data_IF_469027284575
#
_entry.id   IF_469027284575
#
_cell.length_a   1.000
_cell.length_b   1.000
_cell.length_c   1.000
_cell.angle_alpha   90.00
_cell.angle_beta   90.00
_cell.angle_gamma   90.00
#
_symmetry.space_group_name_H-M   'P 1'
#
loop_
_entity.id
_entity.type
_entity.pdbx_description
1 polymer ?
#
# COMPACT_ATOMS: atom_id res chain seq x y z
N UNK A 1 19.78 34.27 -4.76
CA UNK A 1 19.28 33.70 -3.80
C UNK A 1 18.62 32.94 -3.94
N UNK A 2 19.19 31.17 -3.61
CA UNK A 2 18.00 30.48 -3.70
C UNK A 2 17.08 30.08 -2.34
N UNK A 3 16.11 29.95 -2.63
CA UNK A 3 15.13 30.29 -1.01
C UNK A 3 15.35 28.62 -0.69
N UNK A 4 15.63 28.29 0.90
CA UNK A 4 15.91 27.23 1.20
C UNK A 4 14.63 26.20 0.38
N UNK A 5 15.47 24.94 0.51
CA UNK A 5 14.25 24.01 0.14
C UNK A 5 13.32 23.85 1.20
N UNK A 6 11.93 23.82 1.28
CA UNK A 6 11.64 23.68 2.68
C UNK A 6 11.81 22.57 3.57
N UNK A 7 12.22 22.77 4.67
CA UNK A 7 12.45 22.15 5.67
C UNK A 7 11.78 20.81 6.34
N UNK A 8 10.19 20.84 5.57
CA UNK A 8 9.52 20.20 6.33
C UNK A 8 8.94 18.72 5.58
N UNK A 9 8.38 18.28 6.10
CA UNK A 9 7.44 16.73 5.70
C UNK A 9 7.24 17.47 3.71
N UNK A 10 7.36 16.73 3.24
CA UNK A 10 6.24 17.32 1.65
C UNK A 10 4.64 17.37 1.77
N UNK A 11 4.32 18.50 1.96
CA UNK A 11 3.28 18.90 2.54
C UNK A 11 1.70 17.87 1.58
N UNK A 12 2.47 16.70 0.58
CA UNK A 12 1.45 15.93 -0.17
C UNK A 12 2.19 14.32 0.56
N UNK A 13 2.88 14.07 1.79
CA UNK A 13 2.84 12.97 2.26
C UNK A 13 2.42 13.48 3.79
N UNK A 14 2.45 14.88 4.25
CA UNK A 14 1.61 14.87 5.48
C UNK A 14 0.19 14.03 5.94
N UNK A 15 -0.76 13.87 4.81
CA UNK A 15 -1.99 13.69 5.02
C UNK A 15 -1.69 12.21 5.10
N UNK A 16 -0.53 11.50 5.14
CA UNK A 16 -0.28 9.81 4.93
C UNK A 16 0.58 9.12 6.00
N UNK A 17 1.01 10.56 6.92
CA UNK A 17 2.06 10.33 8.14
C UNK A 17 1.35 9.48 8.98
N UNK A 18 1.26 8.66 10.00
CA UNK A 18 0.47 7.81 10.76
C UNK A 18 0.90 6.07 10.55
N UNK A 19 0.20 5.82 11.66
CA UNK A 19 0.12 4.01 11.59
C UNK A 19 -1.60 3.90 10.89
N UNK A 20 -1.38 2.69 10.30
CA UNK A 20 -2.38 2.31 9.48
C UNK A 20 -2.74 1.22 9.36
N UNK A 21 -3.92 0.28 9.24
CA UNK A 21 -3.76 -0.95 9.57
C UNK A 21 -5.12 -1.35 8.31
N UNK A 22 -5.10 -2.28 7.59
CA UNK A 22 -6.09 -2.91 6.53
C UNK A 22 -6.98 -3.70 7.42
N UNK A 23 -8.55 -3.10 7.10
CA UNK A 23 -9.62 -3.34 7.24
C UNK A 23 -10.49 -4.06 6.15
N UNK A 24 -9.43 -4.14 5.08
CA UNK A 24 -9.77 -5.09 3.63
C UNK A 24 -8.57 -5.12 2.75
N UNK A 25 -8.14 -6.39 2.18
CA UNK A 25 -7.36 -6.25 1.26
C UNK A 25 -7.91 -7.44 0.09
N UNK A 26 -8.54 -6.48 -0.59
CA UNK A 26 -8.70 -7.09 -1.60
C UNK A 26 -8.11 -7.38 -2.86
N UNK A 27 -7.32 -8.92 -3.35
CA UNK A 27 -7.29 -8.74 -4.32
C UNK A 27 -8.00 -9.62 -5.82
N UNK A 28 -8.20 -8.68 -6.78
CA UNK A 28 -9.20 -9.47 -8.13
C UNK A 28 -8.32 -9.56 -9.09
N UNK A 29 -8.43 -10.61 -9.84
CA UNK A 29 -7.93 -10.95 -11.15
C UNK A 29 -8.09 -9.90 -12.21
N UNK A 30 -7.43 -9.34 -12.81
CA UNK A 30 -7.34 -8.78 -14.04
C UNK A 30 -7.76 -9.57 -15.43
N UNK A 31 -7.90 -10.87 -15.49
CA UNK A 31 -8.13 -11.42 -16.65
C UNK A 31 -9.63 -12.10 -15.81
N UNK A 32 -10.20 -12.22 -14.45
CA UNK A 32 -11.10 -12.40 -14.19
C UNK A 32 -11.98 -11.95 -13.35
N UNK A 33 -12.88 -11.44 -13.48
CA UNK A 33 -13.66 -10.12 -12.28
C UNK A 33 -14.36 -11.30 -11.07
N UNK A 34 -14.66 -12.29 -11.62
CA UNK A 34 -14.98 -13.40 -10.79
C UNK A 34 -14.24 -14.12 -9.76
N UNK A 35 -12.92 -13.84 -9.69
CA UNK A 35 -11.75 -14.56 -8.80
C UNK A 35 -11.79 -13.37 -8.18
N UNK A 36 -11.84 -13.12 -6.54
CA UNK A 36 -11.40 -12.16 -6.03
C UNK A 36 -11.65 -12.79 -4.59
N UNK A 37 -10.72 -12.21 -3.83
CA UNK A 37 -9.96 -12.77 -2.16
C UNK A 37 -9.95 -11.25 -2.02
N UNK A 38 -10.05 -11.21 -0.20
CA UNK A 38 -9.95 -10.63 0.98
C UNK A 38 -8.78 -11.35 1.81
N UNK A 39 -7.58 -10.46 1.80
CA UNK A 39 -6.95 -11.54 2.89
C UNK A 39 -6.95 -11.13 4.43
N UNK A 40 -7.58 -10.24 4.42
CA UNK A 40 -7.84 -9.83 6.14
C UNK A 40 -9.47 -10.74 6.26
N UNK A 41 -9.91 -10.48 5.74
CA UNK A 41 -11.34 -11.67 5.90
C UNK A 41 -11.00 -13.31 6.31
N UNK A 42 -9.55 -13.57 5.35
CA UNK A 42 -9.00 -14.87 5.32
C UNK A 42 -8.03 -14.48 6.35
N UNK A 43 -8.19 -13.90 7.16
CA UNK A 43 -7.43 -13.66 8.76
C UNK A 43 -6.04 -13.52 8.53
N UNK A 44 -5.80 -13.12 7.78
CA UNK A 44 -4.51 -11.91 7.43
C UNK A 44 -4.72 -10.37 8.26
N UNK A 45 -3.17 -10.06 8.14
CA UNK A 45 -3.19 -8.64 9.01
C UNK A 45 -2.24 -8.14 8.09
N UNK A 46 -2.70 -6.24 7.40
CA UNK A 46 -1.88 -5.65 7.04
C UNK A 46 -1.33 -4.47 8.06
N UNK A 47 -0.74 -4.02 8.18
CA UNK A 47 -0.07 -2.66 9.01
C UNK A 47 1.02 -2.20 7.94
N UNK A 48 0.91 -0.56 8.00
CA UNK A 48 1.34 0.35 7.43
C UNK A 48 2.03 1.43 8.15
N UNK A 49 3.06 1.52 8.14
CA UNK A 49 3.54 2.88 8.63
C UNK A 49 4.48 3.45 8.24
N UNK A 50 4.29 5.28 8.63
CA UNK A 50 4.55 6.27 7.23
C UNK A 50 5.15 7.27 8.15
N UNK A 51 6.07 7.54 8.29
CA UNK A 51 7.02 8.44 8.92
C UNK A 51 7.11 10.05 8.09
N UNK A 52 7.21 10.98 9.18
CA UNK A 52 7.17 12.29 8.64
C UNK A 52 8.46 12.72 7.68
N UNK A 53 9.58 11.90 7.48
CA UNK A 53 10.57 11.55 6.71
C UNK A 53 10.35 11.22 5.39
N UNK A 54 8.84 10.42 5.30
CA UNK A 54 8.57 10.02 3.81
C UNK A 54 9.66 8.62 3.83
N UNK A 55 9.51 7.98 4.56
CA UNK A 55 9.85 6.43 4.72
C UNK A 55 8.56 5.81 5.69
N UNK A 56 8.75 4.03 4.78
CA UNK A 56 7.63 3.67 5.33
C UNK A 56 7.90 2.16 5.50
N UNK A 57 6.83 1.68 6.57
CA UNK A 57 7.84 -0.01 6.61
C UNK A 57 6.22 -0.63 6.51
N UNK A 58 5.83 -1.60 5.71
CA UNK A 58 4.25 -2.25 5.34
C UNK A 58 4.89 -3.68 5.71
N UNK A 59 3.66 -4.44 6.28
CA UNK A 59 4.03 -5.41 7.26
C UNK A 59 2.80 -6.53 6.70
N UNK A 60 2.93 -7.09 5.65
CA UNK A 60 1.87 -8.33 5.92
C UNK A 60 1.64 -9.89 6.47
N UNK A 61 0.95 -10.27 7.35
CA UNK A 61 0.82 -11.66 8.05
C UNK A 61 -0.26 -12.21 7.47
N UNK A 62 -0.20 -13.62 6.48
CA UNK A 62 -1.25 -14.34 5.97
C UNK A 62 -0.48 -15.96 5.77
N UNK A 63 -1.10 -16.95 6.02
CA UNK A 63 -1.36 -17.99 6.46
C UNK A 63 -0.09 -18.83 7.44
N UNK A 64 0.79 -17.43 8.24
CA UNK A 64 1.20 -17.62 9.19
C UNK A 64 2.93 -16.85 8.74
N UNK A 65 2.54 -16.68 7.26
CA UNK A 65 4.14 -16.32 6.80
C UNK A 65 3.52 -14.46 6.81
N UNK A 66 5.20 -13.99 7.29
CA UNK A 66 4.97 -12.58 7.35
C UNK A 66 6.03 -11.91 6.35
N UNK A 67 5.47 -11.14 5.29
CA UNK A 67 6.47 -10.38 4.74
C UNK A 67 6.15 -8.79 5.33
N UNK A 68 7.94 -7.72 5.05
CA UNK A 68 8.35 -6.59 5.38
C UNK A 68 8.70 -6.23 3.76
N UNK A 69 8.05 -4.93 3.67
CA UNK A 69 8.67 -3.87 3.27
C UNK A 69 9.08 -2.52 3.78
N UNK A 70 10.14 -1.97 2.90
CA UNK A 70 10.35 -0.89 3.29
C UNK A 70 10.78 0.01 2.41
N UNK A 71 10.81 1.18 2.75
CA UNK A 71 11.05 2.31 1.25
C UNK A 71 10.75 3.29 1.70
N UNK A 72 10.25 4.35 0.61
CA UNK A 72 10.19 5.75 0.63
C UNK A 72 8.52 6.17 -0.11
N UNK A 73 8.24 7.20 0.51
CA UNK A 73 6.42 7.27 -0.49
C UNK A 73 6.65 8.33 -0.84
N UNK A 74 6.38 8.69 -2.16
CA UNK A 74 5.65 10.22 -3.14
C UNK A 74 4.65 9.96 -3.45
N UNK A 75 3.81 11.36 -3.47
CA UNK A 75 3.07 11.45 -4.10
C UNK A 75 2.57 12.45 -4.75
N UNK A 76 1.66 12.44 -5.53
CA UNK A 76 0.76 13.49 -6.46
C UNK A 76 -0.38 14.28 -6.30
N UNK A 77 -1.30 14.24 -6.84
CA UNK A 77 -2.77 15.08 -6.21
C UNK A 77 -3.61 13.89 -6.39
N UNK A 78 -3.17 12.71 -7.21
CA UNK A 78 -4.06 11.66 -7.59
C UNK A 78 -3.68 10.54 -7.29
N UNK A 79 -2.42 10.23 -7.21
CA UNK A 79 -1.45 9.20 -7.02
C UNK A 79 -0.37 8.97 -5.78
N UNK A 80 -0.29 8.02 -5.39
CA UNK A 80 0.77 7.62 -4.40
C UNK A 80 2.00 6.54 -4.69
N UNK A 81 2.62 6.58 -4.67
CA UNK A 81 4.08 6.00 -5.39
C UNK A 81 4.59 5.23 -3.75
N UNK A 82 4.73 3.61 -3.26
CA UNK A 82 5.70 3.65 -2.66
C UNK A 82 6.80 2.89 -3.21
N UNK A 83 8.24 3.37 -2.86
CA UNK A 83 9.36 2.83 -3.65
C UNK A 83 10.09 2.50 -2.93
N UNK A 84 9.68 1.00 -2.73
CA UNK A 84 10.30 -0.09 -2.35
C UNK A 84 11.88 -0.33 -2.01
N UNK A 85 12.44 0.02 -1.26
CA UNK A 85 13.72 -0.56 -1.39
C UNK A 85 14.62 -2.14 -0.65
N UNK A 86 13.44 -2.10 0.06
CA UNK A 86 13.25 -4.28 0.38
C UNK A 86 12.11 -4.74 0.44
N UNK A 87 12.35 -5.87 0.47
CA UNK A 87 13.23 -6.76 -0.15
C UNK A 87 13.88 -7.37 -1.13
N UNK A 88 13.18 -6.17 -2.06
CA UNK A 88 13.90 -5.34 -3.80
C UNK A 88 13.34 -4.45 -4.08
N UNK A 89 14.11 -3.86 -4.95
CA UNK A 89 13.48 -2.48 -5.67
C UNK A 89 12.28 -2.94 -6.64
N UNK A 90 11.60 -1.98 -5.90
CA UNK A 90 10.05 -1.67 -7.24
C UNK A 90 9.34 -0.64 -6.65
N UNK A 91 8.77 0.02 -7.58
CA UNK A 91 7.62 1.19 -7.32
C UNK A 91 6.73 0.62 -7.68
N UNK A 92 5.85 0.85 -6.81
CA UNK A 92 4.00 0.87 -6.79
C UNK A 92 3.17 1.27 -6.42
N UNK A 93 2.29 1.91 -7.33
CA UNK A 93 1.68 3.07 -7.86
C UNK A 93 0.39 2.77 -7.63
N UNK A 94 -0.42 3.52 -6.84
CA UNK A 94 -1.86 3.37 -6.64
C UNK A 94 -2.49 4.49 -6.84
N UNK A 95 -3.75 4.65 -7.14
CA UNK A 95 -4.40 5.68 -6.49
C UNK A 95 -5.17 5.89 -5.49
N UNK A 96 -5.29 6.75 -5.12
CA UNK A 96 -5.40 6.93 -3.20
C UNK A 96 -7.00 7.73 -3.20
N UNK A 97 -7.52 7.66 -2.30
CA UNK A 97 -8.63 8.47 -1.49
C UNK A 97 -8.42 8.40 -0.22
N UNK A 98 -8.41 10.03 0.49
CA UNK A 98 -9.08 9.81 1.88
C UNK A 98 -10.51 9.77 1.83
N UNK A 99 -11.52 8.83 2.79
CA UNK A 99 -12.73 8.90 3.55
C UNK A 99 -12.57 9.62 4.56
N UNK A 100 -12.77 11.01 4.54
CA UNK A 100 -12.54 11.75 6.42
C UNK A 100 -11.04 11.44 6.60
N UNK A 101 -10.88 11.87 7.40
CA UNK A 101 -9.38 11.80 8.31
C UNK A 101 -8.75 10.51 8.89
N UNK A 102 -9.53 9.43 8.26
CA UNK A 102 -9.52 7.95 9.46
C UNK A 102 -9.14 7.04 8.13
N UNK A 103 -9.74 6.77 7.28
CA UNK A 103 -9.72 5.72 6.17
C UNK A 103 -8.74 6.51 5.37
N UNK A 104 -7.70 5.54 4.63
CA UNK A 104 -7.18 5.63 3.55
C UNK A 104 -7.54 4.49 2.42
N UNK A 105 -7.69 4.71 1.38
CA UNK A 105 -8.24 3.80 0.40
C UNK A 105 -7.15 3.85 -0.99
N UNK A 106 -6.57 2.86 -1.19
CA UNK A 106 -5.68 2.69 -2.39
C UNK A 106 -5.76 1.54 -3.83
N UNK A 107 -5.92 1.91 -4.34
CA UNK A 107 -6.25 1.04 -5.50
C UNK A 107 -4.86 0.75 -6.87
N UNK A 108 -4.70 -0.33 -6.97
CA UNK A 108 -3.07 -0.30 -7.67
C UNK A 108 -3.24 -2.13 -8.33
N UNK A 109 -2.16 -1.87 -9.38
CA UNK A 109 -2.09 -2.63 -10.38
C UNK A 109 -1.02 -3.46 -9.07
N UNK A 110 -0.87 -5.06 -8.96
CA UNK A 110 -0.30 -5.99 -8.27
C UNK A 110 -0.21 -7.39 -9.42
N UNK A 111 0.74 -8.38 -8.57
CA UNK A 111 0.70 -9.63 -9.11
C UNK A 111 0.28 -10.60 -7.69
N UNK A 112 -0.46 -11.82 -7.93
CA UNK A 112 -1.09 -12.59 -7.00
C UNK A 112 -1.38 -13.88 -7.92
N UNK A 113 -0.64 -15.15 -7.16
CA UNK A 113 -1.06 -16.52 -7.28
C UNK A 113 -2.41 -17.23 -7.17
N UNK A 114 -3.17 -17.20 -8.01
CA UNK A 114 -4.97 -17.37 -7.46
C UNK A 114 -4.72 -18.78 -7.43
N UNK A 115 -4.63 -19.75 -8.30
CA UNK A 115 -4.57 -20.64 -8.89
C UNK A 115 -3.67 -21.82 -7.99
N UNK A 116 -2.43 -21.21 -7.32
CA UNK A 116 -1.44 -21.73 -6.75
C UNK A 116 -0.26 -22.71 -7.47
N UNK A 117 -0.41 -22.16 -8.54
CA UNK A 117 0.29 -23.05 -9.90
C UNK A 117 1.87 -22.59 -9.23
N UNK A 118 2.40 -21.79 -9.27
CA UNK A 118 3.35 -21.06 -8.74
C UNK A 118 3.94 -19.90 -9.58
N UNK A 119 3.15 -19.33 -10.54
CA UNK A 119 3.10 -18.61 -11.37
C UNK A 119 2.19 -17.04 -10.73
N UNK A 120 2.71 -15.72 -10.83
CA UNK A 120 1.93 -14.65 -10.41
C UNK A 120 0.95 -14.18 -11.70
N UNK A 121 -0.30 -14.46 -11.71
CA UNK A 121 -1.16 -13.20 -12.63
C UNK A 121 -1.49 -11.76 -11.98
N UNK A 122 -1.68 -10.59 -13.14
CA UNK A 122 -2.05 -9.70 -12.80
C UNK A 122 -3.22 -9.85 -12.44
N UNK A 123 -2.99 -8.72 -11.28
CA UNK A 123 -4.08 -8.40 -10.53
C UNK A 123 -4.10 -6.94 -10.22
N UNK A 124 -5.64 -6.37 -9.43
CA UNK A 124 -5.82 -5.41 -9.08
C UNK A 124 -6.09 -5.49 -7.22
N UNK A 125 -5.22 -4.85 -6.81
CA UNK A 125 -4.91 -4.67 -5.27
C UNK A 125 -5.95 -3.40 -5.14
N UNK A 126 -6.78 -3.41 -3.50
CA UNK A 126 -7.69 -2.66 -3.18
C UNK A 126 -7.54 -2.92 -1.91
N UNK A 127 -7.12 -1.56 -1.24
CA UNK A 127 -6.79 -1.67 0.49
C UNK A 127 -8.37 -0.21 0.91
N UNK A 128 -8.09 -1.01 2.18
CA UNK A 128 -9.19 0.37 2.84
C UNK A 128 -8.51 -0.14 4.22
N UNK A 129 -7.52 0.74 4.48
CA UNK A 129 -6.66 1.49 5.95
C UNK A 129 -7.26 2.32 6.47
N UNK A 130 -7.40 1.99 8.22
CA UNK A 130 -8.14 2.79 9.22
C UNK A 130 -7.16 3.23 9.67
N UNK A 131 -6.92 4.15 9.94
CA UNK A 131 -5.79 4.89 10.67
C UNK A 131 -6.17 4.64 12.38
N UNK A 132 -4.63 4.36 12.97
CA UNK A 132 -4.97 4.19 14.56
C UNK A 132 -5.01 5.17 15.65
#
# INVERSE_FOLDING_TARGET
MRDPAPTGPDPLIEPFVGDWTATAFVLTSSVSDQVSIDLIQLGGTFDLNIQPSGSYTAILIYAGLGQTEMGTISATANTVTLNREFPSRENEVSAYQFVGDTVLILDGDTEFDFDFDGQEDPALAHFELLRK
#
